data_IF_465545519954
#
_entry.id   IF_465545519954
#
_cell.length_a   1.000
_cell.length_b   1.000
_cell.length_c   1.000
_cell.angle_alpha   90.00
_cell.angle_beta   90.00
_cell.angle_gamma   90.00
#
_symmetry.space_group_name_H-M   'P 1'
#
loop_
_entity.id
_entity.type
_entity.pdbx_description
1 polymer ?
#
# COMPACT_ATOMS: atom_id res chain seq x y z
N UNK A 1 6.89 43.58 27.54
CA UNK A 1 6.46 43.04 26.02
C UNK A 1 7.06 41.49 25.95
N UNK A 2 5.90 40.46 25.73
CA UNK A 2 7.12 39.47 25.05
C UNK A 2 7.16 39.15 23.86
N UNK A 3 8.02 38.96 22.94
CA UNK A 3 8.60 38.53 21.46
C UNK A 3 7.21 37.63 21.63
N UNK A 4 6.99 37.57 19.75
CA UNK A 4 6.09 36.97 19.37
C UNK A 4 6.63 35.48 18.31
N UNK A 5 6.02 34.63 19.07
CA UNK A 5 6.00 33.13 17.96
C UNK A 5 5.69 32.95 16.33
N UNK A 6 6.71 33.04 15.77
CA UNK A 6 6.41 33.08 14.43
C UNK A 6 5.81 31.24 14.07
N UNK A 7 4.89 31.45 12.65
CA UNK A 7 4.51 29.88 12.39
C UNK A 7 4.78 29.04 11.86
N UNK A 8 4.43 27.80 11.92
CA UNK A 8 5.31 26.86 11.53
C UNK A 8 5.49 26.72 9.98
N UNK A 9 5.16 27.61 9.25
CA UNK A 9 5.07 27.59 7.13
C UNK A 9 6.76 27.39 7.03
N UNK A 10 8.15 27.91 7.78
CA UNK A 10 9.42 27.46 6.58
C UNK A 10 9.75 26.64 7.17
N UNK A 11 9.24 25.19 7.25
CA UNK A 11 10.17 23.77 7.19
C UNK A 11 9.81 23.41 5.65
N UNK A 12 9.19 24.10 4.92
CA UNK A 12 9.35 22.92 3.41
C UNK A 12 9.80 24.19 2.26
N UNK A 13 10.66 24.86 2.94
CA UNK A 13 10.87 26.43 1.99
C UNK A 13 12.48 26.15 1.84
N UNK A 14 13.43 25.10 2.57
CA UNK A 14 14.70 24.94 2.29
C UNK A 14 14.93 24.10 1.28
N UNK A 15 15.38 24.74 0.18
CA UNK A 15 16.58 23.54 -1.30
C UNK A 15 16.01 24.06 -2.39
N UNK A 16 15.24 25.24 -3.15
CA UNK A 16 15.15 25.57 -4.30
C UNK A 16 16.95 26.25 -4.57
N UNK A 17 18.15 25.76 -4.87
CA UNK A 17 18.69 26.20 -5.98
C UNK A 17 19.16 24.81 -7.11
N UNK A 18 19.59 25.47 -8.44
CA UNK A 18 20.60 25.04 -9.38
C UNK A 18 19.66 24.46 -10.07
N UNK A 19 19.11 25.46 -11.35
CA UNK A 19 19.01 24.66 -12.81
C UNK A 19 20.17 24.82 -13.66
N UNK A 20 20.81 23.79 -14.24
CA UNK A 20 21.16 24.24 -15.28
C UNK A 20 21.07 23.21 -16.36
N UNK A 21 20.97 23.24 -17.88
CA UNK A 21 20.31 22.50 -18.34
C UNK A 21 21.33 20.95 -19.03
N UNK A 22 20.64 19.92 -18.83
CA UNK A 22 21.36 18.69 -19.55
C UNK A 22 21.16 18.85 -20.95
N UNK A 23 22.71 18.53 -21.53
CA UNK A 23 22.81 17.90 -22.81
C UNK A 23 21.61 17.00 -23.22
N UNK A 24 21.50 17.32 -24.61
CA UNK A 24 21.20 15.79 -25.45
C UNK A 24 22.28 14.21 -25.39
N UNK A 25 21.71 13.47 -25.13
CA UNK A 25 22.30 12.31 -25.33
C UNK A 25 21.55 11.14 -26.35
N UNK A 26 21.96 11.28 -27.11
CA UNK A 26 21.98 10.16 -28.66
C UNK A 26 21.20 8.99 -28.06
N UNK A 27 20.25 8.31 -28.88
CA UNK A 27 20.47 6.81 -28.95
C UNK A 27 21.55 5.63 -28.86
N UNK A 28 21.83 4.92 -28.11
CA UNK A 28 22.30 3.61 -28.19
C UNK A 28 22.09 2.25 -27.67
N UNK A 29 22.12 1.61 -28.45
CA UNK A 29 21.28 -0.10 -29.07
C UNK A 29 21.58 -1.28 -27.14
N UNK A 30 20.44 -1.74 -26.95
CA UNK A 30 20.52 -2.69 -26.18
C UNK A 30 21.41 -3.79 -26.24
N UNK A 31 22.39 -4.02 -25.05
CA UNK A 31 23.79 -5.15 -24.79
C UNK A 31 23.80 -5.42 -23.52
N UNK A 32 23.70 -6.81 -23.24
CA UNK A 32 23.62 -7.35 -21.99
C UNK A 32 24.05 -6.38 -20.32
N UNK A 33 23.68 -7.03 -19.71
CA UNK A 33 23.27 -6.52 -18.49
C UNK A 33 25.15 -6.89 -17.96
N UNK A 34 25.87 -5.96 -17.34
CA UNK A 34 26.71 -6.80 -16.60
C UNK A 34 26.48 -7.52 -15.15
N UNK A 35 26.82 -8.45 -14.82
CA UNK A 35 27.35 -9.16 -13.07
C UNK A 35 28.19 -8.34 -11.95
N UNK A 36 27.39 -7.26 -11.77
CA UNK A 36 28.04 -7.19 -10.95
C UNK A 36 27.13 -5.82 -9.73
N UNK A 37 26.70 -6.42 -9.03
CA UNK A 37 25.66 -5.81 -8.21
C UNK A 37 26.72 -5.21 -6.77
N UNK A 38 26.92 -3.95 -6.33
CA UNK A 38 27.19 -3.57 -5.44
C UNK A 38 27.18 -3.90 -4.21
N UNK A 39 27.87 -4.83 -2.96
CA UNK A 39 27.67 -4.73 -2.10
C UNK A 39 27.97 -3.83 -1.04
N UNK A 40 26.65 -3.95 -0.96
CA UNK A 40 25.79 -3.08 -0.06
C UNK A 40 23.90 -3.22 -0.17
N UNK A 41 23.98 -4.27 -0.31
CA UNK A 41 22.41 -4.36 0.00
C UNK A 41 21.71 -4.37 1.40
N UNK A 42 21.18 -3.61 1.81
CA UNK A 42 20.45 -3.87 2.47
C UNK A 42 20.04 -5.09 2.93
N UNK A 43 19.54 -5.74 4.36
CA UNK A 43 18.87 -6.90 4.94
C UNK A 43 17.81 -7.13 4.26
N UNK A 44 18.03 -8.00 2.81
CA UNK A 44 17.16 -8.89 2.31
C UNK A 44 15.28 -7.67 2.75
N UNK A 45 15.06 -6.78 1.64
CA UNK A 45 13.73 -6.35 1.62
C UNK A 45 13.02 -7.85 1.16
N UNK A 46 12.19 -8.51 1.99
CA UNK A 46 11.55 -9.20 1.60
C UNK A 46 10.89 -9.01 0.09
N UNK A 47 10.98 -9.84 -1.28
CA UNK A 47 10.15 -8.98 -2.42
C UNK A 47 8.42 -9.39 -2.04
N UNK A 48 7.55 -9.15 -1.98
CA UNK A 48 6.52 -9.31 -1.67
C UNK A 48 6.03 -10.70 -1.84
N UNK A 49 5.44 -11.46 -1.76
CA UNK A 49 5.51 -12.68 -2.13
C UNK A 49 4.91 -13.16 -3.36
N UNK A 50 4.71 -13.86 -4.30
CA UNK A 50 3.62 -13.49 -4.88
C UNK A 50 2.42 -14.62 -4.68
N UNK A 51 1.69 -14.17 -5.18
CA UNK A 51 0.47 -14.50 -5.06
C UNK A 51 0.00 -15.11 -6.23
N UNK A 52 -0.38 -16.53 -6.13
CA UNK A 52 -0.35 -17.36 -7.22
C UNK A 52 -1.79 -17.52 -6.57
N UNK A 53 -2.55 -18.12 -7.68
CA UNK A 53 -3.80 -18.46 -8.24
C UNK A 53 -4.44 -19.64 -7.34
N UNK A 54 -3.41 -20.80 -6.92
CA UNK A 54 -3.58 -22.02 -5.86
C UNK A 54 -3.53 -21.14 -4.85
N UNK A 55 -2.71 -20.37 -4.23
CA UNK A 55 -2.31 -19.79 -2.69
C UNK A 55 -3.79 -18.69 -2.70
N UNK A 56 -4.39 -17.87 -3.50
CA UNK A 56 -5.76 -17.22 -3.54
C UNK A 56 -6.84 -18.48 -2.88
N UNK A 57 -6.63 -19.66 -4.19
CA UNK A 57 -8.33 -20.47 -3.70
C UNK A 57 -8.08 -21.01 -2.15
N UNK A 58 -6.54 -21.54 -1.57
CA UNK A 58 -6.26 -21.65 -0.55
C UNK A 58 -6.37 -20.76 0.41
N UNK A 59 -6.54 -19.33 0.59
CA UNK A 59 -6.59 -18.60 1.43
C UNK A 59 -8.46 -18.40 1.67
N UNK A 60 -9.05 -18.12 0.99
CA UNK A 60 -10.52 -18.36 0.56
C UNK A 60 -10.71 -19.52 1.00
N UNK A 61 -10.67 -20.55 0.55
CA UNK A 61 -11.02 -22.05 1.53
C UNK A 61 -10.77 -21.63 3.27
N UNK A 62 -9.55 -21.51 3.73
CA UNK A 62 -9.14 -21.24 4.73
C UNK A 62 -9.72 -20.50 5.68
N UNK A 63 -10.33 -19.30 5.18
CA UNK A 63 -11.36 -18.05 5.55
C UNK A 63 -12.63 -18.38 5.64
N UNK A 64 -13.05 -19.61 5.87
CA UNK A 64 -13.71 -20.49 6.04
C UNK A 64 -15.83 -19.25 6.25
N UNK A 65 -15.39 -19.04 4.99
CA UNK A 65 -17.05 -18.03 4.74
C UNK A 65 -16.95 -18.48 3.08
N UNK A 66 -18.55 -18.50 3.16
CA UNK A 66 -19.12 -18.73 1.41
C UNK A 66 -18.40 -17.91 0.09
N UNK A 67 -17.99 -17.99 -0.52
CA UNK A 67 -17.51 -17.42 -1.51
C UNK A 67 -18.39 -18.07 -2.77
N UNK A 68 -18.53 -17.23 -4.06
CA UNK A 68 -18.74 -17.43 -5.01
C UNK A 68 -17.30 -17.68 -5.84
N UNK A 69 -17.26 -18.82 -5.78
CA UNK A 69 -15.95 -19.96 -6.37
C UNK A 69 -16.36 -19.70 -8.12
N UNK A 70 -17.06 -20.13 -8.68
CA UNK A 70 -17.49 -19.65 -9.65
C UNK A 70 -17.55 -18.25 -10.69
N UNK A 71 -17.60 -17.42 -9.40
CA UNK A 71 -17.82 -16.03 -10.23
C UNK A 71 -16.15 -15.62 -10.02
N UNK A 72 -15.67 -15.64 -9.12
CA UNK A 72 -14.18 -15.48 -8.51
C UNK A 72 -13.14 -16.12 -9.72
N UNK A 73 -13.92 -17.53 -10.09
CA UNK A 73 -12.52 -18.35 -10.93
C UNK A 73 -12.62 -17.98 -12.41
N UNK A 74 -14.06 -17.44 -13.25
CA UNK A 74 -14.39 -16.91 -14.06
C UNK A 74 -13.69 -15.29 -14.30
N UNK A 75 -13.70 -14.57 -13.33
CA UNK A 75 -12.97 -13.06 -13.30
C UNK A 75 -11.14 -13.68 -13.30
N UNK A 76 -10.82 -14.43 -12.34
CA UNK A 76 -9.13 -14.86 -12.69
C UNK A 76 -8.80 -15.23 -14.48
N UNK A 77 -10.00 -16.34 -15.10
CA UNK A 77 -10.01 -16.50 -16.22
C UNK A 77 -9.40 -15.29 -17.46
N UNK A 78 -10.47 -14.84 -17.35
CA UNK A 78 -11.02 -12.93 -18.01
C UNK A 78 -9.97 -12.35 -17.63
N UNK A 79 -9.09 -12.22 -16.63
CA UNK A 79 -7.71 -11.20 -16.52
C UNK A 79 -6.47 -12.09 -16.86
N UNK A 80 -6.13 -13.13 -16.73
CA UNK A 80 -5.62 -14.02 -17.02
C UNK A 80 -4.98 -14.11 -18.63
N UNK A 81 -6.10 -14.60 -19.12
CA UNK A 81 -6.51 -14.33 -20.84
C UNK A 81 -6.20 -12.54 -20.77
N UNK A 82 -6.64 -11.78 -20.31
CA UNK A 82 -6.75 -10.40 -20.68
C UNK A 82 -5.13 -9.61 -20.86
N UNK A 83 -4.48 -10.57 -20.16
CA UNK A 83 -2.97 -9.78 -19.39
C UNK A 83 -1.85 -10.78 -19.96
N UNK A 84 -2.45 -11.67 -20.95
CA UNK A 84 -1.09 -13.02 -20.76
C UNK A 84 -0.54 -12.32 -22.19
N UNK A 85 0.81 -12.62 -21.98
CA UNK A 85 2.15 -12.03 -22.08
C UNK A 85 2.95 -10.61 -21.97
N UNK A 86 2.11 -10.17 -20.83
CA UNK A 86 2.21 -8.55 -20.25
C UNK A 86 3.26 -9.00 -18.85
N UNK A 87 4.32 -8.20 -18.85
CA UNK A 87 5.15 -8.30 -17.60
C UNK A 87 4.91 -7.27 -16.90
N UNK A 88 5.19 -7.90 -15.97
CA UNK A 88 5.29 -6.03 -14.79
C UNK A 88 6.69 -5.26 -15.23
N UNK A 89 7.07 -4.38 -14.55
CA UNK A 89 8.61 -3.53 -14.87
C UNK A 89 9.34 -4.57 -13.91
N UNK A 90 8.79 -4.98 -12.76
CA UNK A 90 9.48 -5.65 -11.76
C UNK A 90 9.89 -7.10 -12.19
N UNK A 91 9.37 -7.77 -13.50
CA UNK A 91 9.73 -8.81 -13.66
C UNK A 91 8.79 -9.70 -13.94
N UNK A 92 7.55 -10.03 -13.37
CA UNK A 92 6.66 -11.38 -13.06
C UNK A 92 5.53 -10.96 -13.73
N UNK A 93 5.39 -11.60 -14.56
CA UNK A 93 4.11 -11.74 -14.99
C UNK A 93 2.52 -10.83 -14.33
N UNK A 94 1.97 -9.93 -15.22
CA UNK A 94 1.30 -9.08 -14.88
C UNK A 94 -0.14 -9.48 -14.34
N UNK A 95 -0.83 -10.52 -14.33
CA UNK A 95 -1.56 -11.37 -13.47
C UNK A 95 -1.13 -11.45 -11.88
N UNK A 96 0.30 -11.33 -11.93
CA UNK A 96 0.16 -11.41 -9.95
C UNK A 96 -0.51 -10.18 -9.64
N UNK A 97 -0.59 -9.36 -10.09
CA UNK A 97 -0.62 -8.14 -9.42
C UNK A 97 -2.21 -7.95 -9.10
N UNK A 98 -3.55 -8.01 -10.14
CA UNK A 98 -4.75 -8.62 -9.48
C UNK A 98 -4.93 -9.46 -8.85
N UNK A 99 -4.05 -10.69 -8.77
CA UNK A 99 -4.10 -11.63 -7.68
C UNK A 99 -3.61 -11.22 -6.35
N UNK A 100 -2.53 -10.33 -5.59
CA UNK A 100 -2.23 -10.01 -4.76
C UNK A 100 -3.48 -8.89 -4.35
N UNK A 101 -4.18 -7.98 -5.04
CA UNK A 101 -4.93 -7.14 -4.87
C UNK A 101 -6.42 -8.08 -4.47
N UNK A 102 -6.23 -8.58 -4.82
CA UNK A 102 -7.83 -9.60 -4.77
C UNK A 102 -7.64 -10.48 -3.41
N UNK A 103 -6.47 -10.76 -3.09
CA UNK A 103 -5.84 -11.11 -2.08
C UNK A 103 -6.06 -10.15 -0.46
N UNK A 104 -5.09 -8.89 -0.68
CA UNK A 104 -5.67 -8.08 -0.09
C UNK A 104 -7.13 -7.69 0.34
N UNK A 105 -7.65 -7.84 -0.65
CA UNK A 105 -9.63 -7.57 -0.20
C UNK A 105 -10.21 -8.95 0.10
N UNK A 106 -9.66 -9.95 0.16
CA UNK A 106 -9.76 -11.06 0.31
C UNK A 106 -9.60 -10.90 2.43
N UNK A 107 -8.20 -10.32 3.01
CA UNK A 107 -7.82 -10.66 3.99
C UNK A 107 -8.39 -9.34 4.67
N UNK A 108 -9.39 -8.59 4.35
CA UNK A 108 -9.61 -7.33 4.78
C UNK A 108 -11.47 -7.74 4.90
N UNK A 109 -11.63 -9.09 4.73
CA UNK A 109 -12.87 -9.85 4.68
C UNK A 109 -14.29 -9.08 3.85
N UNK A 110 -13.76 -9.02 2.36
CA UNK A 110 -14.41 -8.44 1.72
C UNK A 110 -15.75 -9.44 0.90
N UNK A 111 -16.65 -9.45 -0.08
CA UNK A 111 -17.51 -10.26 -0.36
C UNK A 111 -17.18 -11.06 -1.63
N UNK A 112 -17.63 -11.58 -2.61
CA UNK A 112 -17.39 -12.18 -3.81
C UNK A 112 -16.99 -11.37 -4.97
N UNK A 113 -17.74 -10.26 -4.75
CA UNK A 113 -18.14 -9.19 -5.87
C UNK A 113 -16.71 -8.46 -5.57
N UNK A 114 -16.49 -7.57 -4.63
CA UNK A 114 -15.25 -7.12 -4.45
C UNK A 114 -14.01 -8.00 -4.61
N UNK A 115 -14.13 -9.34 -4.64
CA UNK A 115 -12.49 -10.24 -5.33
C UNK A 115 -12.80 -10.26 -6.54
N UNK A 116 -13.81 -10.45 -6.87
CA UNK A 116 -13.74 -10.50 -8.65
C UNK A 116 -13.67 -9.02 -9.09
N UNK A 117 -14.10 -7.55 -8.90
CA UNK A 117 -13.53 -6.52 -9.34
C UNK A 117 -12.09 -6.43 -9.08
N UNK A 118 -11.70 -6.96 -7.98
CA UNK A 118 -10.41 -6.32 -7.52
C UNK A 118 -9.19 -7.59 -8.50
N UNK A 119 -9.99 -8.70 -9.14
CA UNK A 119 -9.27 -9.57 -10.14
C UNK A 119 -9.26 -8.90 -11.67
N UNK A 120 -10.15 -7.94 -11.94
CA UNK A 120 -10.63 -7.30 -12.95
C UNK A 120 -10.06 -5.92 -13.18
N UNK A 121 -9.74 -5.28 -12.18
CA UNK A 121 -9.95 -3.64 -11.99
C UNK A 121 -8.77 -3.17 -13.12
N UNK A 122 -8.06 -3.94 -13.70
CA UNK A 122 -7.46 -3.05 -14.56
C UNK A 122 -7.68 -3.62 -16.12
N UNK A 123 -8.40 -4.71 -16.17
CA UNK A 123 -8.92 -5.26 -17.46
C UNK A 123 -9.76 -3.80 -18.46
N UNK A 124 -10.39 -3.55 -17.79
CA UNK A 124 -10.73 -2.11 -18.44
C UNK A 124 -9.94 -1.09 -19.04
N UNK A 125 -9.10 -0.90 -18.27
CA UNK A 125 -8.26 0.32 -18.76
C UNK A 125 -7.41 -0.50 -19.72
N UNK A 126 -6.47 -1.36 -19.01
CA UNK A 126 -5.69 -2.05 -20.22
C UNK A 126 -5.62 -2.66 -21.61
N UNK A 127 -6.78 -3.54 -21.10
CA UNK A 127 -7.01 -3.88 -22.45
C UNK A 127 -8.68 -3.90 -23.34
N UNK A 128 -9.04 -4.46 -24.34
CA UNK A 128 -9.89 -3.96 -25.28
C UNK A 128 -11.51 -4.58 -24.65
N UNK A 129 -11.44 -5.27 -23.45
CA UNK A 129 -12.69 -5.38 -22.67
C UNK A 129 -13.35 -4.34 -22.42
N UNK A 130 -14.83 -4.42 -22.90
CA UNK A 130 -16.11 -3.10 -22.18
C UNK A 130 -16.34 -3.39 -20.81
N UNK A 131 -16.91 -2.10 -20.30
CA UNK A 131 -17.69 -2.17 -19.29
C UNK A 131 -19.26 -3.13 -19.37
N UNK A 132 -19.91 -2.91 -20.51
CA UNK A 132 -20.87 -3.85 -21.19
C UNK A 132 -20.51 -5.33 -20.93
N UNK A 133 -19.48 -5.79 -21.70
CA UNK A 133 -18.95 -6.91 -21.48
C UNK A 133 -18.47 -7.35 -20.25
N UNK A 134 -18.14 -6.85 -19.24
CA UNK A 134 -17.98 -7.18 -17.82
C UNK A 134 -19.77 -7.67 -17.64
N UNK A 135 -20.55 -6.35 -17.48
CA UNK A 135 -21.99 -6.37 -16.98
C UNK A 135 -22.79 -7.98 -17.64
N UNK A 136 -22.73 -8.27 -19.08
CA UNK A 136 -23.38 -9.55 -19.23
C UNK A 136 -22.20 -10.92 -18.58
N UNK A 137 -21.36 -10.68 -18.40
CA UNK A 137 -20.16 -11.85 -18.01
C UNK A 137 -20.74 -12.09 -16.28
N UNK A 138 -20.63 -10.75 -15.36
CA UNK A 138 -20.61 -10.94 -14.05
C UNK A 138 -21.24 -10.37 -13.33
N UNK A 139 -22.27 -9.03 -13.82
CA UNK A 139 -23.70 -8.84 -13.71
C UNK A 139 -23.07 -7.34 -13.53
N UNK A 140 -24.08 -6.44 -12.80
CA UNK A 140 -24.12 -4.93 -13.03
C UNK A 140 -23.45 -4.56 -11.41
N UNK A 141 -22.97 -5.35 -10.36
CA UNK A 141 -22.73 -4.98 -9.52
C UNK A 141 -20.97 -5.16 -9.33
N UNK A 142 -20.77 -6.10 -10.19
CA UNK A 142 -19.13 -6.49 -10.25
C UNK A 142 -18.51 -5.07 -11.33
N UNK A 143 -19.72 -4.74 -12.29
CA UNK A 143 -18.88 -3.91 -13.52
C UNK A 143 -19.28 -2.74 -12.96
N UNK A 144 -20.16 -1.87 -11.71
CA UNK A 144 -19.73 -0.97 -11.21
C UNK A 144 -18.95 -0.67 -10.19
N UNK A 145 -18.33 -1.85 -9.47
CA UNK A 145 -16.96 -1.21 -8.74
C UNK A 145 -15.79 -1.33 -9.91
N UNK A 146 -15.52 -1.98 -11.18
CA UNK A 146 -14.37 -1.76 -11.82
C UNK A 146 -14.53 -0.61 -12.51
N UNK A 147 -15.47 -0.09 -12.69
CA UNK A 147 -15.85 1.52 -13.34
C UNK A 147 -15.53 2.36 -12.25
N UNK A 148 -16.05 2.31 -10.75
CA UNK A 148 -15.68 3.09 -10.16
C UNK A 148 -13.67 3.23 -9.97
N UNK A 149 -13.35 1.91 -9.26
CA UNK A 149 -11.90 2.19 -9.53
C UNK A 149 -11.14 2.44 -11.03
N UNK A 150 -11.51 2.08 -12.46
CA UNK A 150 -11.10 2.71 -13.06
C UNK A 150 -10.90 4.47 -13.53
N UNK A 151 -12.54 5.03 -12.86
CA UNK A 151 -12.47 6.32 -12.81
C UNK A 151 -11.74 6.81 -11.56
N UNK A 152 -11.32 6.34 -10.75
CA UNK A 152 -10.43 7.11 -10.04
C UNK A 152 -8.93 7.19 -9.96
N UNK A 153 -8.60 6.00 -10.86
CA UNK A 153 -6.98 5.73 -12.03
C UNK A 153 -6.88 7.03 -12.78
N UNK A 154 -7.67 7.46 -13.57
CA UNK A 154 -7.98 9.12 -14.26
C UNK A 154 -7.83 10.24 -14.05
N UNK A 155 -8.27 10.00 -12.65
CA UNK A 155 -7.64 11.22 -12.12
C UNK A 155 -6.00 11.70 -12.12
N UNK A 156 -5.85 12.67 -12.94
CA UNK A 156 -4.55 13.31 -13.23
C UNK A 156 -4.66 14.83 -12.67
N UNK A 157 -2.78 14.95 -12.56
CA UNK A 157 -2.58 15.75 -10.57
C UNK A 157 -1.94 16.98 -12.03
N UNK A 158 -2.55 18.05 -11.80
CA UNK A 158 -1.56 19.49 -12.74
C UNK A 158 -1.13 20.34 -11.83
N UNK A 159 -2.28 20.36 -10.60
CA UNK A 159 -1.91 21.54 -9.88
C UNK A 159 -1.87 21.08 -8.64
N UNK A 160 -0.76 21.49 -7.72
CA UNK A 160 -1.08 20.69 -6.29
C UNK A 160 -2.23 21.42 -5.15
N UNK A 161 -2.53 22.18 -5.13
CA UNK A 161 -3.39 22.49 -3.71
C UNK A 161 -5.21 22.62 -4.42
N UNK A 162 -5.25 22.79 -5.41
CA UNK A 162 -6.89 23.24 -5.76
C UNK A 162 -7.45 21.52 -6.52
N UNK A 163 -6.02 20.69 -6.61
CA UNK A 163 -6.22 19.41 -7.29
C UNK A 163 -6.58 18.26 -6.15
N UNK A 164 -5.58 18.78 -5.03
CA UNK A 164 -6.14 18.06 -3.97
C UNK A 164 -7.34 18.10 -3.46
N UNK A 165 -8.13 19.04 -3.05
CA UNK A 165 -9.59 19.16 -2.66
C UNK A 165 -10.31 18.53 -3.55
N UNK A 166 -10.14 18.68 -4.96
CA UNK A 166 -11.49 18.05 -6.01
C UNK A 166 -11.01 16.58 -6.50
N UNK A 167 -9.97 15.97 -6.12
CA UNK A 167 -9.49 14.36 -5.88
C UNK A 167 -10.15 13.97 -4.76
N UNK A 168 -9.76 14.43 -3.51
CA UNK A 168 -10.65 13.89 -2.39
C UNK A 168 -11.68 14.36 -2.58
N UNK A 169 -12.51 15.23 -2.72
CA UNK A 169 -13.71 15.54 -3.84
C UNK A 169 -14.67 14.37 -4.49
N UNK A 170 -13.89 14.10 -5.52
CA UNK A 170 -14.29 12.82 -6.84
C UNK A 170 -13.68 11.75 -5.24
N UNK A 171 -13.11 11.03 -4.95
CA UNK A 171 -12.76 10.01 -3.96
C UNK A 171 -14.28 9.91 -2.95
N UNK A 172 -14.84 10.72 -2.40
CA UNK A 172 -15.65 10.95 -1.36
C UNK A 172 -16.70 10.62 -2.72
N UNK A 173 -17.10 11.13 -3.23
CA UNK A 173 -17.84 11.13 -4.07
C UNK A 173 -18.35 9.40 -4.63
N UNK A 174 -17.56 8.86 -5.24
CA UNK A 174 -16.96 7.81 -5.43
C UNK A 174 -17.76 6.83 -4.08
N UNK A 175 -17.09 7.01 -3.10
CA UNK A 175 -17.27 6.30 -1.56
C UNK A 175 -18.67 6.59 -1.36
N UNK A 176 -19.40 7.51 -1.80
CA UNK A 176 -21.07 7.95 -1.56
C UNK A 176 -21.55 7.09 -2.10
N UNK A 177 -21.30 6.22 -3.32
CA UNK A 177 -21.88 5.41 -4.28
C UNK A 177 -21.73 4.17 -3.84
N UNK A 178 -20.42 3.06 -3.88
CA UNK A 178 -19.90 1.96 -3.22
C UNK A 178 -18.47 2.35 -2.56
N UNK A 179 -18.64 2.12 -0.76
CA UNK A 179 -17.29 2.22 -0.03
C UNK A 179 -16.36 1.07 -0.92
N UNK A 180 -16.92 0.27 -1.16
CA UNK A 180 -15.85 -1.23 -1.91
C UNK A 180 -14.94 -0.70 -3.05
N UNK A 181 -15.29 0.42 -3.82
CA UNK A 181 -14.45 0.93 -4.63
C UNK A 181 -12.84 1.75 -4.17
N UNK A 182 -13.25 2.64 -2.85
CA UNK A 182 -12.14 2.99 -2.31
C UNK A 182 -10.98 1.84 -1.17
N UNK A 183 -12.14 0.61 -1.10
CA UNK A 183 -11.13 -0.24 -0.35
C UNK A 183 -10.56 -1.06 -1.73
N UNK A 184 -10.98 -1.39 -2.50
CA UNK A 184 -9.98 -1.93 -3.62
C UNK A 184 -8.98 -1.11 -4.36
N UNK A 185 -9.12 0.03 -4.34
CA UNK A 185 -7.87 0.86 -4.79
C UNK A 185 -7.02 1.23 -3.91
N UNK A 186 -7.44 1.38 -2.51
CA UNK A 186 -6.34 1.27 -1.24
C UNK A 186 -5.51 -0.13 -1.64
N UNK A 187 -6.39 -0.96 -1.86
CA UNK A 187 -5.62 -2.64 -1.57
C UNK A 187 -4.41 -2.57 -3.11
N UNK A 188 -5.04 -1.89 -4.20
CA UNK A 188 -4.39 -1.82 -5.47
C UNK A 188 -2.92 -1.00 -5.32
N UNK A 189 -3.42 0.20 -4.59
CA UNK A 189 -2.25 1.53 -4.10
C UNK A 189 -1.29 0.45 -3.43
N UNK A 190 -1.33 -0.22 -2.13
CA UNK A 190 -0.66 -0.58 -1.32
C UNK A 190 0.02 -1.93 -2.19
N UNK A 191 -0.48 -2.36 -3.07
CA UNK A 191 0.41 -3.46 -3.73
C UNK A 191 1.53 -3.10 -4.43
N UNK A 192 0.98 -1.66 -5.51
CA UNK A 192 1.93 -0.72 -6.17
C UNK A 192 2.74 -0.28 -5.48
N UNK A 193 2.90 0.29 -3.64
CA UNK A 193 3.70 1.05 -3.23
C UNK A 193 4.44 -0.86 -2.38
N UNK A 194 4.06 -2.21 -2.42
CA UNK A 194 5.10 -3.38 -2.34
C UNK A 194 6.00 -3.01 -3.77
N UNK A 195 5.77 -2.59 -4.77
CA UNK A 195 6.48 -3.54 -5.57
C UNK A 195 7.02 -2.06 -6.48
N UNK A 196 7.06 -1.02 -5.57
CA UNK A 196 7.56 0.46 -6.60
C UNK A 196 8.97 0.18 -6.55
N UNK A 197 10.01 -0.18 -5.93
CA UNK A 197 11.41 -0.29 -5.90
C UNK A 197 11.58 -0.52 -7.67
N UNK A 198 10.77 -1.01 -8.57
CA UNK A 198 11.07 -0.77 -9.80
C UNK A 198 11.43 0.09 -10.93
N UNK A 199 10.37 1.20 -10.12
CA UNK A 199 10.30 2.22 -10.22
C UNK A 199 11.24 3.39 -10.46
N UNK A 200 11.46 4.01 -11.12
CA UNK A 200 12.40 5.48 -11.63
C UNK A 200 12.22 6.16 -10.27
N UNK A 201 13.12 6.61 -9.43
CA UNK A 201 13.61 7.60 -8.00
C UNK A 201 12.18 8.71 -8.06
N UNK A 202 12.16 9.61 -9.61
CA UNK A 202 10.98 10.29 -8.96
C UNK A 202 9.51 10.02 -8.80
N UNK A 203 9.85 8.97 -9.76
CA UNK A 203 8.04 7.99 -9.80
C UNK A 203 7.71 7.66 -8.53
N UNK A 204 8.67 7.35 -7.89
CA UNK A 204 8.64 6.84 -6.65
C UNK A 204 8.30 7.61 -5.64
N UNK A 205 9.06 8.76 -5.09
CA UNK A 205 8.80 10.01 -4.47
C UNK A 205 7.42 10.57 -4.87
N UNK A 206 6.91 10.99 -5.97
CA UNK A 206 5.85 11.56 -6.32
C UNK A 206 4.42 10.81 -6.13
N UNK A 207 4.80 8.83 -6.37
CA UNK A 207 3.94 8.15 -5.60
C UNK A 207 3.46 8.09 -4.20
N UNK A 208 4.54 8.20 -3.13
CA UNK A 208 4.75 8.39 -2.16
C UNK A 208 4.39 9.17 -1.26
N UNK A 209 4.59 10.48 -2.13
CA UNK A 209 3.66 11.64 -1.80
C UNK A 209 2.19 11.91 -1.56
N UNK A 210 1.36 11.43 -2.76
CA UNK A 210 0.38 10.98 -2.92
C UNK A 210 -0.07 9.80 -2.36
N UNK A 211 0.31 9.13 -1.58
CA UNK A 211 -0.05 7.92 -0.62
C UNK A 211 0.02 8.64 0.55
N UNK A 212 0.80 9.40 0.62
CA UNK A 212 0.96 10.26 2.51
C UNK A 212 -0.30 11.12 2.30
N UNK A 213 -0.34 11.96 1.28
CA UNK A 213 -1.19 12.84 1.28
C UNK A 213 -2.69 13.11 0.93
N UNK A 214 -2.95 11.14 0.12
CA UNK A 214 -4.19 11.08 0.06
C UNK A 214 -4.68 9.56 0.56
N UNK A 215 -3.73 8.65 -0.11
CA UNK A 215 -4.66 7.34 0.48
C UNK A 215 -4.17 6.74 1.68
N UNK A 216 -3.59 7.61 2.60
CA UNK A 216 -3.48 7.16 4.17
C UNK A 216 -4.25 7.44 4.50
N UNK A 217 -4.74 9.02 4.72
CA UNK A 217 -5.86 9.65 5.22
C UNK A 217 -6.62 8.82 4.76
N UNK A 218 -7.36 8.20 4.17
CA UNK A 218 -8.54 7.46 3.40
C UNK A 218 -8.80 6.04 4.16
N UNK A 219 -7.29 5.93 3.94
CA UNK A 219 -7.37 4.21 4.75
C UNK A 219 -7.98 4.54 6.35
N UNK A 220 -7.39 5.67 7.07
CA UNK A 220 -7.46 6.13 8.61
C UNK A 220 -9.00 6.46 8.50
N UNK A 221 -9.65 7.00 7.60
CA UNK A 221 -11.13 7.63 8.25
C UNK A 221 -12.11 6.01 7.59
N UNK A 222 -11.88 5.29 6.98
CA UNK A 222 -12.09 4.23 7.05
C UNK A 222 -11.33 3.26 8.27
N UNK A 223 -10.64 3.37 8.93
CA UNK A 223 -10.61 2.19 10.02
C UNK A 223 -9.89 1.39 9.45
N UNK A 224 -8.76 1.16 8.42
CA UNK A 224 -8.45 -0.13 7.93
C UNK A 224 -6.74 0.51 7.97
N UNK A 225 -6.54 0.31 9.51
CA UNK A 225 -5.09 0.66 9.99
C UNK A 225 -4.43 0.07 9.20
N UNK A 226 -4.26 -1.61 9.25
CA UNK A 226 -3.21 -2.30 8.83
C UNK A 226 -2.90 -1.90 7.33
N UNK A 227 -3.65 -1.56 6.05
CA UNK A 227 -3.49 -1.00 5.18
C UNK A 227 -2.69 0.77 5.54
N UNK A 228 -3.18 1.53 6.25
CA UNK A 228 -2.57 2.62 6.63
C UNK A 228 -1.10 2.80 7.47
N UNK A 229 -0.80 1.81 8.17
CA UNK A 229 0.06 2.17 8.78
C UNK A 229 1.32 1.42 7.51
N UNK A 230 0.86 0.59 7.15
CA UNK A 230 1.92 0.29 5.54
C UNK A 230 2.05 0.94 4.90
N UNK A 231 1.14 1.80 3.94
CA UNK A 231 1.24 2.63 3.12
C UNK A 231 2.19 3.66 3.75
N UNK A 232 1.85 4.37 5.03
CA UNK A 232 2.56 5.00 5.70
C UNK A 232 4.30 5.07 5.51
N UNK A 233 4.52 3.52 6.08
CA UNK A 233 5.88 3.35 6.78
C UNK A 233 6.64 2.95 5.06
N UNK A 234 5.89 2.47 4.07
CA UNK A 234 6.45 2.70 2.76
C UNK A 234 6.61 3.87 1.91
N UNK A 235 5.64 4.55 2.51
CA UNK A 235 6.11 5.77 1.61
C UNK A 235 7.07 6.78 2.05
N UNK A 236 7.39 6.86 3.52
CA UNK A 236 8.35 7.04 4.52
C UNK A 236 10.01 6.72 3.78
N UNK A 237 9.41 4.99 3.79
CA UNK A 237 10.76 4.11 2.84
C UNK A 237 11.61 5.27 1.72
N UNK A 238 10.69 5.44 0.90
CA UNK A 238 10.74 6.42 -0.37
C UNK A 238 10.98 7.91 -0.04
N UNK A 239 10.69 8.65 0.97
CA UNK A 239 10.56 10.06 0.81
C UNK A 239 11.83 10.09 1.43
N UNK A 240 12.11 9.60 2.87
CA UNK A 240 13.34 9.82 3.81
C UNK A 240 13.71 8.50 4.14
N UNK A 241 14.55 7.35 3.24
CA UNK A 241 15.07 6.31 3.60
C UNK A 241 16.04 6.41 4.77
N UNK A 242 17.01 7.20 5.25
CA UNK A 242 17.66 7.42 6.47
C UNK A 242 16.71 7.35 7.51
N UNK A 243 15.94 8.29 7.82
CA UNK A 243 15.29 8.18 8.93
C UNK A 243 14.51 7.32 9.53
N UNK A 244 14.48 6.25 7.53
CA UNK A 244 13.30 5.09 7.83
C UNK A 244 14.23 3.86 8.63
N UNK A 245 15.28 3.73 8.04
CA UNK A 245 16.36 2.85 8.39
C UNK A 245 16.65 3.08 10.11
N UNK A 246 17.22 4.16 10.07
CA UNK A 246 17.43 4.42 11.86
C UNK A 246 16.30 4.14 12.54
N UNK A 247 15.30 4.51 12.57
CA UNK A 247 14.15 4.01 13.68
C UNK A 247 13.50 2.43 13.14
N UNK A 248 13.77 1.97 12.11
CA UNK A 248 13.71 0.26 11.70
C UNK A 248 14.60 -0.58 12.79
N UNK A 249 15.71 0.09 12.73
CA UNK A 249 16.98 -0.45 13.30
C UNK A 249 16.84 -0.27 15.04
N UNK A 250 16.13 1.01 15.12
CA UNK A 250 16.03 1.39 16.53
C UNK A 250 14.92 0.52 17.44
N UNK A 251 13.73 -0.08 16.41
CA UNK A 251 13.01 -0.87 16.55
C UNK A 251 13.46 -2.17 16.54
N UNK A 252 14.12 -2.42 15.81
CA UNK A 252 14.73 -4.16 16.15
C UNK A 252 15.20 -4.52 17.44
N UNK A 253 16.23 -3.47 17.62
CA UNK A 253 17.17 -3.17 18.86
C UNK A 253 16.19 -3.64 20.49
N UNK A 254 15.15 -3.01 20.06
CA UNK A 254 14.07 -2.46 21.48
C UNK A 254 13.17 -3.07 21.47
N UNK A 255 12.11 -3.97 20.74
CA UNK A 255 10.88 -4.33 20.23
C UNK A 255 10.39 -5.82 19.44
N UNK A 256 12.25 -6.01 19.24
CA UNK A 256 11.93 -7.45 18.80
C UNK A 256 11.28 -8.63 19.34
N UNK A 257 10.80 -9.72 18.53
CA UNK A 257 10.00 -10.53 18.62
C UNK A 257 10.21 -11.33 20.05
N UNK A 258 11.65 -11.07 20.60
CA UNK A 258 11.80 -11.92 21.85
C UNK A 258 11.30 -11.24 22.98
N UNK A 259 11.33 -10.32 22.64
CA UNK A 259 10.99 -8.94 24.10
C UNK A 259 9.83 -9.40 24.29
N UNK A 260 8.89 -9.03 22.95
CA UNK A 260 7.64 -9.04 22.86
C UNK A 260 6.99 -10.61 23.43
N UNK A 261 7.74 -11.18 22.69
CA UNK A 261 7.12 -12.91 23.82
C UNK A 261 7.39 -13.09 24.86
N UNK A 262 8.66 -12.38 25.50
CA UNK A 262 8.78 -12.71 26.85
C UNK A 262 7.87 -11.69 28.02
N UNK A 263 7.47 -10.29 27.40
CA UNK A 263 6.42 -9.42 27.99
C UNK A 263 5.13 -10.26 28.38
N UNK A 264 4.23 -11.37 27.37
CA UNK A 264 3.68 -11.41 26.85
C UNK A 264 3.24 -13.09 28.05
N UNK A 265 4.36 -13.23 28.01
CA UNK A 265 4.53 -14.29 28.88
C UNK A 265 4.87 -14.13 30.66
N UNK A 266 5.02 -12.85 30.91
CA UNK A 266 5.43 -12.72 31.93
C UNK A 266 3.71 -12.46 32.62
N UNK A 267 2.79 -11.32 31.64
CA UNK A 267 1.61 -11.30 31.48
C UNK A 267 0.64 -12.70 31.53
N UNK A 268 0.75 -13.19 30.91
CA UNK A 268 -0.01 -14.86 31.18
C UNK A 268 -0.04 -15.05 32.33
N UNK A 269 1.36 -15.29 32.50
CA UNK A 269 1.86 -16.02 33.88
C UNK A 269 0.81 -15.27 35.53
N UNK A 270 0.57 -13.63 34.96
CA UNK A 270 0.35 -13.21 36.63
C UNK A 270 -1.22 -12.93 35.84
N UNK A 271 -1.48 -13.70 35.15
CA UNK A 271 -3.15 -13.85 34.82
C UNK A 271 -3.63 -14.83 35.62
N UNK A 272 -3.02 -16.19 35.00
CA UNK A 272 -3.32 -17.33 35.27
C UNK A 272 -3.27 -17.16 37.70
N UNK A 273 -2.18 -16.44 37.72
CA UNK A 273 -1.93 -16.49 39.16
C UNK A 273 -3.24 -15.53 39.81
N UNK A 274 -4.00 -15.14 38.62
CA UNK A 274 -4.87 -14.01 39.81
C UNK A 274 -6.15 -15.12 39.34
N UNK A 275 -6.32 -16.43 38.82
CA UNK A 275 -7.01 -16.84 38.19
C UNK A 275 -8.04 -16.28 37.40
N UNK A 276 -7.82 -15.48 36.36
CA UNK A 276 -8.30 -14.80 35.44
C UNK A 276 -7.93 -15.93 34.35
N UNK A 277 -8.84 -16.30 33.93
CA UNK A 277 -8.73 -17.73 32.34
C UNK A 277 -9.28 -17.28 31.47
N UNK A 278 -8.93 -17.71 30.15
CA UNK A 278 -9.64 -17.33 29.22
C UNK A 278 -9.28 -15.50 28.32
N UNK A 279 -8.28 -14.85 29.02
CA UNK A 279 -7.80 -13.84 28.66
C UNK A 279 -6.52 -14.05 27.76
N UNK A 280 -7.46 -13.12 26.53
CA UNK A 280 -6.36 -13.00 25.15
C UNK A 280 -5.46 -11.75 25.20
N UNK A 281 -4.20 -12.43 24.89
CA UNK A 281 -3.31 -11.03 25.02
C UNK A 281 -3.36 -10.88 23.29
N UNK A 282 -3.04 -9.23 22.51
CA UNK A 282 -2.90 -9.06 21.56
C UNK A 282 -1.63 -7.89 22.18
N UNK A 283 -0.57 -8.05 21.03
CA UNK A 283 0.69 -7.42 20.85
C UNK A 283 0.78 -7.17 19.75
N UNK A 284 1.35 -5.72 19.40
CA UNK A 284 1.20 -4.54 18.56
C UNK A 284 2.62 -3.86 18.98
N UNK A 285 3.79 -3.69 17.42
CA UNK A 285 4.95 -2.91 17.89
C UNK A 285 3.89 -1.95 16.95
N UNK A 286 4.12 -0.23 17.26
CA UNK A 286 3.96 1.04 16.35
C UNK A 286 4.97 0.79 15.03
N UNK A 287 3.78 1.25 14.13
CA UNK A 287 4.44 1.62 12.73
C UNK A 287 5.57 2.39 12.67
N UNK A 288 6.75 2.07 12.05
CA UNK A 288 7.80 3.70 12.01
C UNK A 288 7.64 4.89 11.40
N UNK A 289 6.59 4.86 10.48
CA UNK A 289 6.25 6.54 10.63
C UNK A 289 5.19 6.96 11.85
N UNK A 290 4.83 6.22 12.31
CA UNK A 290 4.30 6.44 13.40
C UNK A 290 4.97 6.71 14.61
N UNK A 291 6.06 6.36 14.92
CA UNK A 291 7.82 6.87 15.76
C UNK A 291 8.56 7.82 14.82
N UNK A 292 7.98 8.08 13.53
CA UNK A 292 9.14 8.83 13.29
C UNK A 292 8.39 10.46 13.12
N UNK A 293 7.26 10.35 13.16
CA UNK A 293 6.11 11.47 13.65
C UNK A 293 6.39 11.51 14.73
N UNK A 294 6.59 11.12 16.06
CA UNK A 294 6.70 11.49 17.04
C UNK A 294 8.14 12.19 17.39
N UNK A 295 9.32 11.21 17.31
CA UNK A 295 10.51 12.39 17.14
C UNK A 295 10.58 13.27 16.56
N UNK A 296 10.24 13.77 14.60
CA UNK A 296 10.34 14.75 14.10
C UNK A 296 8.81 15.85 14.88
N UNK A 297 7.79 15.50 14.44
CA UNK A 297 6.68 16.55 14.67
C UNK A 297 6.65 16.71 16.13
N UNK A 298 7.05 15.74 17.10
CA UNK A 298 6.72 16.53 18.43
C UNK A 298 7.79 16.88 19.12
N UNK A 299 9.39 16.39 18.79
CA UNK A 299 10.58 16.66 19.09
C UNK A 299 11.04 15.61 20.31
N UNK A 300 10.73 14.79 20.14
CA UNK A 300 10.61 13.66 21.46
C UNK A 300 12.10 12.36 21.10
N UNK A 301 12.67 12.65 21.95
CA UNK A 301 13.84 11.58 21.81
C UNK A 301 13.06 9.45 21.92
N UNK A 302 13.84 9.06 21.09
CA UNK A 302 12.95 7.55 21.23
C UNK A 302 12.49 6.99 22.08
N UNK A 303 13.80 7.13 23.80
CA UNK A 303 13.39 6.79 24.70
C UNK A 303 12.27 7.65 25.70
N UNK A 304 11.49 8.19 25.04
CA UNK A 304 10.80 9.12 25.31
C UNK A 304 9.07 8.49 24.86
N UNK A 305 9.43 7.52 23.86
CA UNK A 305 8.42 6.82 23.39
C UNK A 305 8.05 5.89 24.42
N UNK A 306 6.86 5.87 24.92
CA UNK A 306 6.41 4.78 25.70
C UNK A 306 5.97 3.30 25.05
N UNK A 307 5.37 4.25 23.93
CA UNK A 307 3.74 3.36 23.57
C UNK A 307 4.28 2.88 21.80
N UNK A 308 5.63 2.12 21.93
CA UNK A 308 6.32 1.58 21.14
C UNK A 308 5.74 0.31 20.63
#
# INVERSE_FOLDING_TARGET
MPEGKKPAEDLYSAKTHLHQPVPEVSTVNATALPADAPEGALPSEVRPEIVTWEKLCEAIKASGKAYNMEMITKAYDLANKAHNGVCRRSGEPYICHPLAVARLVLDLGMDSESIAAALLHDVVEDTPTTLEDLTAAFGEEVALLVDGVTKLTKIQFSNIEELQAENLRKMLLAMSRDVRVMIIKLCDRLHNMRTGDAWPEQKRRDKARETMEVYAPIANRLGILNVKEELEDRSLHYLDPVGYEEISKMLSERAGEEFLARVSGVIEQRLKESGIEGATIKRRVKSIYGIYRKTIMQNKSFDEIYDI
#
